data_IF_488141391321
#
_entry.id   IF_488141391321
#
_cell.length_a   1.000
_cell.length_b   1.000
_cell.length_c   1.000
_cell.angle_alpha   90.00
_cell.angle_beta   90.00
_cell.angle_gamma   90.00
#
_symmetry.space_group_name_H-M   'P 1'
#
loop_
_entity.id
_entity.type
_entity.pdbx_description
1 polymer ?
#
# COMPACT_ATOMS: atom_id res chain seq x y z
N UNK A 1 0.69 63.43 -44.58
CA UNK A 1 0.61 63.78 -43.01
C UNK A 1 -0.54 62.96 -42.67
N UNK A 2 0.35 61.47 -41.96
CA UNK A 2 -0.60 60.81 -41.19
C UNK A 2 1.35 60.00 -40.57
N UNK A 3 0.87 59.72 -39.63
CA UNK A 3 2.06 59.65 -38.22
C UNK A 3 2.43 58.15 -38.47
N UNK A 4 3.53 57.88 -38.39
CA UNK A 4 3.87 56.36 -38.20
C UNK A 4 4.41 56.38 -36.49
N UNK A 5 4.34 56.22 -35.63
CA UNK A 5 4.88 55.20 -34.78
C UNK A 5 6.09 54.35 -34.31
N UNK A 6 7.20 55.00 -34.07
CA UNK A 6 8.48 54.47 -33.84
C UNK A 6 8.27 53.20 -32.63
N UNK A 7 9.47 52.44 -32.81
CA UNK A 7 9.52 51.42 -32.02
C UNK A 7 10.06 51.67 -30.54
N UNK A 8 9.49 51.36 -29.45
CA UNK A 8 10.46 51.37 -27.89
C UNK A 8 11.19 50.42 -27.81
N UNK A 9 12.09 50.01 -27.00
CA UNK A 9 13.18 49.51 -26.80
C UNK A 9 12.61 48.53 -25.50
N UNK A 10 13.29 47.22 -26.15
CA UNK A 10 13.05 46.22 -25.10
C UNK A 10 13.98 46.45 -23.94
N UNK A 11 13.86 45.66 -22.74
CA UNK A 11 14.50 46.04 -21.20
C UNK A 11 14.75 44.48 -21.51
N UNK A 12 16.49 44.13 -21.62
CA UNK A 12 17.17 42.45 -21.27
C UNK A 12 17.02 42.12 -19.57
N UNK A 13 17.06 40.96 -19.20
CA UNK A 13 16.73 40.57 -17.87
C UNK A 13 18.55 39.74 -18.09
N UNK A 14 19.64 40.38 -17.85
CA UNK A 14 20.65 39.95 -17.26
C UNK A 14 21.52 40.83 -16.61
N UNK A 15 21.09 40.94 -15.37
CA UNK A 15 22.01 42.00 -14.11
C UNK A 15 20.96 41.92 -13.14
N UNK A 16 20.65 40.75 -12.32
CA UNK A 16 20.09 40.60 -11.37
C UNK A 16 20.59 38.89 -10.31
N UNK A 17 21.75 38.77 -11.03
CA UNK A 17 22.45 37.46 -10.54
C UNK A 17 23.70 37.60 -9.39
N UNK A 18 24.18 39.22 -9.49
CA UNK A 18 25.49 39.49 -9.24
C UNK A 18 25.45 40.12 -7.40
N UNK A 19 24.27 40.47 -7.30
CA UNK A 19 24.31 40.73 -5.77
C UNK A 19 23.73 40.16 -4.54
N UNK A 20 24.18 39.28 -4.29
CA UNK A 20 24.09 38.31 -3.23
C UNK A 20 25.84 37.70 -3.05
N UNK A 21 27.11 38.53 -3.29
CA UNK A 21 28.15 38.27 -1.98
C UNK A 21 28.64 39.17 -1.79
N UNK A 22 28.56 40.12 -0.59
CA UNK A 22 29.31 40.54 0.15
C UNK A 22 28.76 40.80 1.27
N UNK A 23 28.80 40.28 2.83
CA UNK A 23 28.32 40.31 4.15
C UNK A 23 28.93 42.03 4.23
N UNK A 24 28.34 43.29 4.66
CA UNK A 24 28.46 43.87 5.58
C UNK A 24 27.26 43.61 6.45
N UNK A 25 28.25 43.70 8.18
CA UNK A 25 27.42 43.77 9.23
C UNK A 25 26.85 44.88 9.68
N UNK A 26 25.71 45.14 9.64
CA UNK A 26 25.01 46.15 10.75
C UNK A 26 24.07 46.16 11.39
N UNK A 27 24.77 45.92 12.65
CA UNK A 27 23.63 45.55 14.47
C UNK A 27 22.56 46.78 14.24
N UNK A 28 21.26 46.17 13.80
CA UNK A 28 20.05 46.91 14.77
C UNK A 28 19.31 45.52 14.94
N UNK A 29 19.03 45.35 16.34
CA UNK A 29 18.10 44.16 16.91
C UNK A 29 16.68 44.72 16.40
N UNK A 30 15.89 44.55 15.67
CA UNK A 30 14.57 44.79 15.25
C UNK A 30 13.94 43.17 15.63
N UNK A 31 13.56 42.62 16.25
CA UNK A 31 13.14 41.11 16.54
C UNK A 31 12.23 41.05 15.25
N UNK A 32 12.63 40.29 14.13
CA UNK A 32 11.60 40.28 12.67
C UNK A 32 10.84 39.35 13.05
N UNK A 33 9.53 39.74 12.43
CA UNK A 33 8.40 38.53 12.93
C UNK A 33 8.62 37.12 11.79
N UNK A 34 9.65 37.33 10.74
CA UNK A 34 10.46 36.21 10.07
C UNK A 34 10.73 35.09 10.59
N UNK A 35 11.26 35.60 12.01
CA UNK A 35 12.49 34.10 12.89
C UNK A 35 10.99 32.93 13.30
N UNK A 36 9.86 33.75 13.55
CA UNK A 36 8.37 33.11 14.23
C UNK A 36 7.77 32.15 13.02
N UNK A 37 7.81 32.79 11.80
CA UNK A 37 7.06 32.09 10.95
C UNK A 37 8.30 30.89 10.40
N UNK A 38 9.67 30.55 10.83
CA UNK A 38 10.32 29.93 10.00
C UNK A 38 10.62 28.47 11.04
N UNK A 39 10.53 29.01 12.32
CA UNK A 39 10.36 28.13 13.81
C UNK A 39 9.27 27.84 13.89
N UNK A 40 8.14 28.04 13.24
CA UNK A 40 6.68 27.08 13.50
C UNK A 40 6.91 26.20 11.88
N UNK A 41 7.14 26.75 10.60
CA UNK A 41 7.15 25.30 9.61
C UNK A 41 8.50 24.26 10.22
N UNK A 42 9.28 24.77 10.88
CA UNK A 42 10.29 23.47 11.14
C UNK A 42 9.45 22.60 12.31
N UNK A 43 8.89 22.69 13.16
CA UNK A 43 8.48 22.15 14.46
C UNK A 43 7.06 21.04 13.65
N UNK A 44 6.07 22.12 12.55
CA UNK A 44 5.13 20.97 11.71
C UNK A 44 5.96 20.16 11.27
N UNK A 45 6.87 20.44 10.42
CA UNK A 45 7.84 19.20 9.71
C UNK A 45 8.04 18.08 10.38
N UNK A 46 8.71 18.41 11.55
CA UNK A 46 9.33 17.48 12.62
C UNK A 46 8.00 16.84 13.00
N UNK A 47 7.23 17.17 13.17
CA UNK A 47 5.56 16.46 13.87
C UNK A 47 5.04 15.64 12.56
N UNK A 48 5.15 15.88 11.33
CA UNK A 48 4.57 15.07 10.15
C UNK A 48 5.79 14.22 10.41
N UNK A 49 7.18 14.35 10.00
CA UNK A 49 8.23 13.01 10.17
C UNK A 49 7.91 12.05 10.93
N UNK A 50 8.17 12.45 12.38
CA UNK A 50 7.95 11.69 13.44
C UNK A 50 6.74 10.63 13.48
N UNK A 51 5.55 11.53 13.02
CA UNK A 51 4.08 10.74 12.96
C UNK A 51 3.96 10.02 12.14
N UNK A 52 4.81 9.78 10.33
CA UNK A 52 4.98 9.09 9.40
C UNK A 52 6.17 8.00 10.08
N UNK A 53 6.99 8.06 10.74
CA UNK A 53 7.74 7.43 11.50
C UNK A 53 6.83 6.24 12.41
N UNK A 54 5.97 6.98 13.05
CA UNK A 54 5.75 5.81 13.92
C UNK A 54 4.14 5.43 13.70
N UNK A 55 3.92 5.90 12.17
CA UNK A 55 2.89 4.60 10.89
C UNK A 55 3.26 3.80 11.12
N UNK A 56 5.05 3.91 10.54
CA UNK A 56 5.82 3.01 9.76
C UNK A 56 6.07 1.70 10.73
N UNK A 57 6.44 2.18 12.29
CA UNK A 57 6.90 1.35 13.03
C UNK A 57 5.85 0.69 13.81
N UNK A 58 4.15 0.87 13.40
CA UNK A 58 3.58 -0.07 14.05
C UNK A 58 2.79 -1.11 13.32
N UNK A 59 3.32 -1.38 12.39
CA UNK A 59 2.67 -3.06 11.88
C UNK A 59 3.55 -3.78 12.52
N UNK A 60 4.83 -3.44 12.45
CA UNK A 60 5.82 -4.76 13.01
C UNK A 60 5.68 -4.29 14.59
N UNK A 61 5.35 -3.32 15.48
CA UNK A 61 5.29 -3.42 16.96
C UNK A 61 3.82 -4.20 17.27
N UNK A 62 2.82 -4.33 15.92
CA UNK A 62 1.33 -4.98 16.31
C UNK A 62 1.84 -6.41 16.02
N UNK A 63 2.81 -6.62 15.16
CA UNK A 63 3.39 -8.12 15.35
C UNK A 63 4.29 -8.42 16.20
N UNK A 64 5.32 -7.88 16.70
CA UNK A 64 6.03 -8.69 18.10
C UNK A 64 5.41 -8.43 19.02
N UNK A 65 4.26 -7.43 19.54
CA UNK A 65 3.74 -7.30 20.36
C UNK A 65 2.54 -8.90 20.50
N UNK A 66 2.02 -8.91 19.26
CA UNK A 66 0.79 -10.11 19.30
C UNK A 66 1.26 -11.71 19.34
N UNK A 67 2.52 -12.03 19.01
CA UNK A 67 3.65 -12.59 18.99
C UNK A 67 4.24 -13.01 20.59
N UNK A 68 3.89 -11.86 21.29
CA UNK A 68 5.09 -12.06 22.37
C UNK A 68 3.82 -12.05 23.45
N UNK A 69 2.90 -12.32 23.23
CA UNK A 69 1.17 -12.56 24.11
C UNK A 69 0.65 -13.65 24.05
N UNK A 70 1.01 -14.26 22.45
CA UNK A 70 0.48 -15.44 21.80
C UNK A 70 -0.59 -15.33 21.30
N UNK A 71 -0.85 -13.94 20.94
CA UNK A 71 -2.19 -13.57 20.59
C UNK A 71 -2.18 -13.25 18.98
N UNK A 72 -2.31 -14.94 18.44
CA UNK A 72 -2.64 -15.43 16.74
C UNK A 72 -3.91 -14.64 16.29
N UNK A 73 -4.97 -14.42 17.16
CA UNK A 73 -5.88 -14.26 16.84
C UNK A 73 -6.37 -12.85 16.34
N UNK A 74 -5.50 -11.73 17.15
CA UNK A 74 -5.40 -11.02 17.14
C UNK A 74 -4.53 -10.29 15.61
N UNK A 75 -3.32 -10.63 15.14
CA UNK A 75 -2.80 -10.99 13.88
C UNK A 75 -3.41 -10.97 12.67
N UNK A 76 -4.24 -12.46 13.17
CA UNK A 76 -5.21 -12.40 12.33
C UNK A 76 -6.24 -11.51 11.99
N UNK A 77 -6.94 -10.62 12.53
CA UNK A 77 -7.57 -9.80 12.32
C UNK A 77 -7.17 -8.57 12.04
N UNK A 78 -5.52 -8.27 12.46
CA UNK A 78 -5.14 -7.25 11.85
C UNK A 78 -4.52 -7.45 10.55
N UNK A 79 -4.37 -8.66 9.97
CA UNK A 79 -4.12 -9.18 8.47
C UNK A 79 -5.82 -8.92 7.67
N UNK A 80 -6.56 -9.27 8.48
CA UNK A 80 -8.12 -9.41 7.61
C UNK A 80 -8.52 -8.06 7.17
N UNK A 81 -8.23 -6.72 8.10
CA UNK A 81 -7.73 -5.42 7.90
C UNK A 81 -7.51 -4.85 6.79
N UNK A 82 -6.17 -5.38 7.10
CA UNK A 82 -5.05 -5.18 6.24
C UNK A 82 -5.53 -5.37 4.45
N UNK A 83 -6.06 -6.59 4.44
CA UNK A 83 -6.24 -7.18 3.06
C UNK A 83 -7.79 -6.20 2.79
N UNK A 84 -8.33 -6.16 3.00
CA UNK A 84 -9.45 -5.50 2.76
C UNK A 84 -8.96 -4.15 2.29
N UNK A 85 -8.72 -3.36 3.09
CA UNK A 85 -7.90 -1.98 3.02
C UNK A 85 -7.20 -2.07 1.55
N UNK A 86 -5.65 -2.52 1.78
CA UNK A 86 -5.05 -2.97 0.69
C UNK A 86 -5.81 -3.37 -0.58
N UNK A 87 -6.41 -3.92 -0.66
CA UNK A 87 -7.57 -4.57 -1.78
C UNK A 87 -8.34 -3.55 -2.41
N UNK A 88 -8.89 -2.55 -1.69
CA UNK A 88 -9.91 -1.26 -1.86
C UNK A 88 -8.82 -0.66 -2.60
N UNK A 89 -7.32 0.05 -1.97
CA UNK A 89 -6.63 0.63 -2.38
C UNK A 89 -5.78 0.30 -4.00
N UNK A 90 -5.41 -1.22 -3.72
CA UNK A 90 -4.99 -1.33 -5.48
C UNK A 90 -6.43 -1.47 -6.31
N UNK A 91 -7.78 -1.72 -5.56
CA UNK A 91 -9.11 -1.73 -6.84
C UNK A 91 -8.98 -0.58 -7.86
N UNK A 92 -8.68 0.83 -6.57
CA UNK A 92 -8.38 2.30 -7.07
C UNK A 92 -6.92 2.75 -8.00
N UNK A 93 -5.91 1.90 -7.86
CA UNK A 93 -4.55 2.20 -8.98
C UNK A 93 -5.03 0.98 -9.83
N UNK A 94 -5.25 -0.01 -10.06
CA UNK A 94 -5.82 -0.63 -11.28
C UNK A 94 -6.81 0.16 -12.34
N UNK A 95 -7.31 0.35 -11.37
CA UNK A 95 -8.49 1.18 -12.57
C UNK A 95 -8.03 2.50 -12.70
N UNK A 96 -7.02 2.83 -12.64
CA UNK A 96 -6.14 4.48 -12.92
C UNK A 96 -5.64 4.00 -13.67
N UNK A 97 -4.59 2.82 -13.50
CA UNK A 97 -3.76 2.09 -14.48
C UNK A 97 -4.24 1.89 -15.56
N UNK A 98 -5.47 0.94 -15.92
CA UNK A 98 -6.53 0.25 -16.98
C UNK A 98 -6.48 1.90 -17.78
N UNK A 99 -7.28 2.86 -17.21
CA UNK A 99 -7.83 3.74 -17.63
C UNK A 99 -6.24 4.34 -18.51
N UNK A 100 -5.44 4.93 -17.91
CA UNK A 100 -4.24 5.26 -18.40
C UNK A 100 -4.11 4.47 -19.62
N UNK A 101 -3.65 3.43 -19.33
CA UNK A 101 -2.82 2.61 -20.58
C UNK A 101 -3.77 2.46 -21.36
N UNK A 102 -5.22 1.60 -21.54
CA UNK A 102 -6.24 2.09 -22.73
C UNK A 102 -6.08 3.37 -23.08
N UNK A 103 -6.17 4.36 -22.38
CA UNK A 103 -6.35 5.70 -23.42
C UNK A 103 -5.15 5.90 -24.18
N UNK A 104 -3.65 5.29 -23.48
CA UNK A 104 -2.28 5.42 -24.38
C UNK A 104 -2.77 4.76 -25.44
N UNK A 105 -3.33 3.25 -25.45
CA UNK A 105 -3.26 2.44 -26.44
C UNK A 105 -4.07 2.92 -27.95
N UNK A 106 -5.48 3.39 -27.42
CA UNK A 106 -6.46 3.68 -28.02
C UNK A 106 -6.49 4.70 -29.25
N UNK A 107 -5.44 5.35 -28.52
CA UNK A 107 -5.81 6.84 -29.30
C UNK A 107 -4.49 6.64 -30.44
N UNK A 108 -5.58 6.67 -31.47
CA UNK A 108 -5.15 7.07 -32.89
C UNK A 108 -4.72 8.15 -33.15
N UNK A 109 -2.93 8.34 -33.73
CA UNK A 109 -2.45 9.44 -33.91
C UNK A 109 -3.24 10.62 -35.23
N UNK A 110 -4.40 9.91 -35.91
CA UNK A 110 -4.71 10.47 -36.49
C UNK A 110 -6.42 11.05 -36.04
N UNK A 111 -6.52 10.55 -35.00
CA UNK A 111 -7.87 11.07 -34.17
C UNK A 111 -7.39 12.89 -34.04
N UNK A 112 -8.16 13.68 -34.47
CA UNK A 112 -7.67 15.26 -34.62
C UNK A 112 -8.87 15.76 -33.27
N UNK A 113 -8.08 14.80 -32.20
CA UNK A 113 -8.38 15.72 -30.58
C UNK A 113 -6.98 16.38 -30.21
N UNK A 114 -7.40 17.50 -29.54
CA UNK A 114 -6.15 18.19 -29.26
C UNK A 114 -5.47 17.44 -27.94
N UNK A 115 -4.39 17.01 -27.49
CA UNK A 115 -3.54 16.41 -26.57
C UNK A 115 -3.95 16.86 -25.35
N UNK A 116 -4.55 18.70 -25.30
CA UNK A 116 -5.20 19.14 -24.14
C UNK A 116 -6.17 18.22 -23.67
N UNK A 117 -7.26 18.13 -24.87
CA UNK A 117 -8.52 17.46 -24.49
C UNK A 117 -8.58 15.76 -24.45
N UNK A 118 -8.16 15.60 -24.81
CA UNK A 118 -7.34 14.21 -24.66
C UNK A 118 -7.03 13.84 -22.63
N UNK A 119 -5.88 14.61 -22.47
CA UNK A 119 -5.76 14.92 -20.99
C UNK A 119 -6.61 15.62 -20.10
N UNK A 120 -7.71 16.21 -20.95
CA UNK A 120 -8.79 16.37 -20.31
C UNK A 120 -9.70 15.34 -19.70
N UNK A 121 -10.60 14.65 -21.13
CA UNK A 121 -11.09 13.17 -20.74
C UNK A 121 -10.52 12.81 -19.64
N UNK A 122 -9.40 12.13 -20.40
CA UNK A 122 -8.69 11.01 -19.53
C UNK A 122 -8.31 11.52 -17.94
N UNK A 123 -8.38 12.81 -17.53
CA UNK A 123 -8.55 13.55 -16.34
C UNK A 123 -9.80 13.30 -15.64
N UNK A 124 -11.03 13.53 -16.49
CA UNK A 124 -12.69 13.30 -15.99
C UNK A 124 -13.02 11.82 -16.12
N UNK A 125 -12.19 11.43 -16.63
CA UNK A 125 -12.79 9.52 -16.86
C UNK A 125 -11.78 8.74 -15.29
N UNK A 126 -10.40 9.26 -15.16
CA UNK A 126 -9.77 8.99 -14.24
C UNK A 126 -10.44 9.22 -12.83
N UNK A 127 -10.95 10.53 -12.66
CA UNK A 127 -11.70 11.18 -11.22
C UNK A 127 -12.37 9.91 -11.20
N UNK A 128 -13.22 9.35 -11.94
CA UNK A 128 -14.27 8.23 -11.16
C UNK A 128 -15.04 9.20 -10.36
N UNK A 129 -15.95 9.55 -10.51
CA UNK A 129 -17.02 10.77 -9.33
C UNK A 129 -18.24 9.74 -8.79
N UNK A 130 -17.77 7.96 -9.12
CA UNK A 130 -18.66 6.87 -8.60
C UNK A 130 -17.81 6.04 -7.91
N UNK A 131 -18.64 5.56 -6.62
CA UNK A 131 -18.41 4.52 -5.79
C UNK A 131 -19.63 2.90 -6.21
N UNK A 132 -18.60 2.19 -6.47
CA UNK A 132 -20.03 1.21 -6.33
C UNK A 132 -21.31 1.02 -5.39
N UNK A 133 -21.39 1.53 -4.50
CA UNK A 133 -22.54 1.66 -3.61
C UNK A 133 -23.25 2.61 -4.16
N UNK A 134 -22.70 4.30 -4.54
CA UNK A 134 -23.92 4.87 -5.15
C UNK A 134 -25.08 5.12 -5.60
N UNK A 135 -25.72 4.10 -6.56
CA UNK A 135 -26.83 3.46 -6.68
C UNK A 135 -27.57 3.06 -6.02
N UNK A 136 -27.53 2.86 -4.87
CA UNK A 136 -28.07 2.10 -4.16
C UNK A 136 -28.08 3.24 -3.15
N UNK A 137 -27.01 3.94 -2.03
CA UNK A 137 -27.12 5.24 -1.23
C UNK A 137 -28.17 6.29 -2.11
N UNK A 138 -28.39 6.61 -3.15
CA UNK A 138 -29.22 7.60 -3.76
C UNK A 138 -30.87 6.89 -3.30
N UNK A 139 -30.86 5.38 -3.37
CA UNK A 139 -32.14 5.06 -3.52
C UNK A 139 -32.93 5.10 -1.78
N UNK A 140 -31.53 4.72 -1.18
CA UNK A 140 -31.57 3.88 0.81
C UNK A 140 -31.66 4.80 1.69
N UNK A 141 -30.78 5.64 1.14
CA UNK A 141 -29.86 6.48 2.08
C UNK A 141 -29.64 7.94 2.16
N UNK A 142 -30.54 8.50 1.30
CA UNK A 142 -30.58 9.84 0.84
C UNK A 142 -29.45 10.11 -0.19
N UNK A 143 -28.60 9.45 -0.08
CA UNK A 143 -27.14 9.92 -1.14
C UNK A 143 -25.93 9.56 0.04
N UNK A 144 -26.07 9.49 1.51
CA UNK A 144 -25.09 9.13 2.22
C UNK A 144 -24.58 7.50 2.26
N UNK A 145 -23.23 7.48 1.05
CA UNK A 145 -22.62 6.45 0.70
C UNK A 145 -21.91 5.80 2.16
N UNK A 146 -21.74 6.17 2.99
CA UNK A 146 -21.25 5.73 4.29
C UNK A 146 -22.20 4.65 5.30
N UNK A 147 -23.49 5.23 5.22
CA UNK A 147 -24.43 4.62 5.65
C UNK A 147 -24.85 3.42 4.89
N UNK A 148 -24.70 3.63 4.00
CA UNK A 148 -25.27 2.45 2.91
C UNK A 148 -24.43 1.48 3.01
N UNK A 149 -23.02 1.62 2.78
CA UNK A 149 -22.32 0.81 2.94
C UNK A 149 -22.03 -0.09 4.33
N UNK A 150 -22.10 0.52 5.19
CA UNK A 150 -22.35 -0.15 6.87
C UNK A 150 -23.72 -0.64 6.95
N UNK A 151 -24.40 -0.43 6.40
CA UNK A 151 -25.79 -1.40 6.24
C UNK A 151 -25.37 -2.58 5.76
N UNK A 152 -25.14 -2.49 4.45
CA UNK A 152 -24.74 -3.48 3.57
C UNK A 152 -23.16 -4.26 4.12
N UNK A 153 -22.62 -3.78 4.72
CA UNK A 153 -21.63 -4.43 5.84
C UNK A 153 -22.08 -5.23 7.34
N UNK A 154 -22.89 -5.09 7.53
CA UNK A 154 -23.53 -5.29 8.77
C UNK A 154 -24.42 -6.54 8.71
N UNK A 155 -25.41 -6.23 7.25
CA UNK A 155 -25.87 -7.63 6.51
C UNK A 155 -25.30 -8.21 6.18
N UNK A 156 -24.15 -8.17 5.20
CA UNK A 156 -23.26 -9.45 4.94
C UNK A 156 -22.61 -10.29 5.68
N UNK A 157 -22.27 -9.69 6.90
CA UNK A 157 -21.45 -9.93 7.92
C UNK A 157 -22.51 -10.81 8.94
N UNK A 158 -23.90 -10.23 8.87
CA UNK A 158 -24.47 -10.44 9.55
C UNK A 158 -25.25 -12.18 9.39
N UNK A 159 -25.37 -12.32 7.71
CA UNK A 159 -26.48 -13.56 7.13
C UNK A 159 -24.60 -14.45 7.21
N UNK A 160 -23.64 -13.97 6.17
CA UNK A 160 -22.07 -15.17 6.88
C UNK A 160 -22.04 -15.87 8.06
N UNK A 161 -22.19 -14.57 9.32
CA UNK A 161 -22.29 -15.38 10.81
C UNK A 161 -23.76 -16.58 11.26
N UNK A 162 -24.71 -16.41 10.22
CA UNK A 162 -26.11 -16.92 10.49
C UNK A 162 -25.72 -18.30 9.81
N UNK A 163 -24.97 -17.86 8.54
CA UNK A 163 -24.69 -19.37 7.94
C UNK A 163 -23.87 -20.54 8.71
N UNK A 164 -22.71 -19.27 9.09
CA UNK A 164 -22.05 -20.08 9.88
C UNK A 164 -22.37 -20.88 11.56
N UNK A 165 -23.39 -20.07 12.04
CA UNK A 165 -24.15 -20.70 13.64
C UNK A 165 -25.04 -21.88 13.00
N UNK A 166 -25.72 -22.28 11.72
CA UNK A 166 -26.47 -23.19 11.62
C UNK A 166 -25.64 -24.01 11.06
N UNK A 167 -24.10 -24.22 10.38
CA UNK A 167 -23.24 -25.20 10.12
C UNK A 167 -22.50 -25.59 11.34
N UNK A 168 -23.23 -24.86 12.97
CA UNK A 168 -22.29 -25.12 14.37
C UNK A 168 -22.01 -26.84 14.71
N UNK A 169 -23.37 -27.63 14.56
CA UNK A 169 -22.96 -28.85 14.42
C UNK A 169 -22.02 -29.88 13.83
N UNK A 170 -21.86 -29.64 12.72
CA UNK A 170 -21.00 -30.71 11.63
C UNK A 170 -19.86 -29.72 11.94
N UNK A 171 -19.41 -28.54 12.18
CA UNK A 171 -17.70 -28.03 12.66
C UNK A 171 -17.71 -28.22 13.98
N UNK A 172 -18.30 -28.04 15.44
CA UNK A 172 -18.06 -28.76 16.39
C UNK A 172 -17.37 -30.41 16.06
N UNK A 173 -18.11 -31.36 15.69
CA UNK A 173 -17.78 -32.27 15.33
C UNK A 173 -16.03 -32.40 14.84
N UNK A 174 -15.53 -31.77 13.87
CA UNK A 174 -14.40 -31.58 13.46
C UNK A 174 -13.45 -31.06 14.57
N UNK A 175 -13.66 -30.07 14.63
CA UNK A 175 -12.68 -29.03 15.91
C UNK A 175 -13.60 -29.01 17.20
N UNK A 176 -13.67 -29.97 18.46
CA UNK A 176 -14.37 -29.72 19.72
C UNK A 176 -13.69 -28.22 20.55
N UNK A 177 -12.87 -27.99 20.61
CA UNK A 177 -11.93 -27.20 20.69
C UNK A 177 -12.92 -25.40 20.92
N UNK A 178 -13.96 -25.31 21.93
CA UNK A 178 -14.44 -23.82 21.98
C UNK A 178 -14.06 -22.72 21.60
N UNK A 179 -12.27 -22.73 21.72
CA UNK A 179 -11.52 -21.52 20.45
C UNK A 179 -11.99 -21.37 19.39
N UNK A 180 -11.69 -23.15 18.54
CA UNK A 180 -11.63 -23.13 17.44
C UNK A 180 -12.81 -22.62 16.54
N UNK A 181 -13.75 -22.64 17.38
CA UNK A 181 -15.64 -22.32 17.23
C UNK A 181 -15.66 -20.98 16.70
N UNK A 182 -15.04 -20.11 17.94
CA UNK A 182 -15.50 -19.09 17.81
C UNK A 182 -14.29 -18.23 17.20
N UNK A 183 -13.18 -18.47 17.02
CA UNK A 183 -12.13 -18.05 15.71
C UNK A 183 -12.74 -18.11 14.26
N UNK A 184 -13.51 -19.44 14.34
CA UNK A 184 -14.15 -20.00 12.67
C UNK A 184 -15.53 -18.80 12.51
N UNK A 185 -15.92 -18.74 13.20
CA UNK A 185 -17.26 -17.74 13.48
C UNK A 185 -16.87 -16.27 13.13
N UNK A 186 -16.16 -15.93 14.10
CA UNK A 186 -15.37 -14.69 14.11
C UNK A 186 -14.67 -13.96 12.87
N UNK A 187 -13.81 -15.04 12.28
CA UNK A 187 -12.87 -14.93 11.26
C UNK A 187 -13.58 -14.97 9.79
N UNK A 188 -14.71 -15.51 9.84
CA UNK A 188 -15.62 -15.69 8.54
C UNK A 188 -16.69 -14.39 8.90
N UNK A 189 -17.44 -13.77 9.87
CA UNK A 189 -18.10 -12.64 10.24
C UNK A 189 -17.32 -11.45 10.16
N UNK A 190 -16.08 -11.13 10.17
CA UNK A 190 -15.67 -10.14 10.61
C UNK A 190 -15.07 -9.65 9.00
N UNK A 191 -14.44 -10.47 8.66
CA UNK A 191 -13.59 -11.15 6.85
C UNK A 191 -15.22 -10.83 5.71
N UNK A 192 -15.70 -11.26 5.70
CA UNK A 192 -17.46 -10.77 5.38
C UNK A 192 -17.80 -9.78 5.35
N UNK A 193 -18.28 -8.75 6.40
CA UNK A 193 -18.29 -7.28 6.93
C UNK A 193 -16.78 -6.52 6.04
N UNK A 194 -16.15 -6.84 6.42
CA UNK A 194 -14.71 -6.05 5.73
C UNK A 194 -14.95 -5.60 4.60
N UNK A 195 -14.89 -6.89 3.58
CA UNK A 195 -14.91 -7.51 2.27
C UNK A 195 -16.13 -6.89 1.72
N UNK A 196 -17.02 -6.55 2.70
CA UNK A 196 -18.24 -5.83 2.22
C UNK A 196 -18.12 -4.19 2.05
N UNK A 197 -17.79 -4.09 3.18
CA UNK A 197 -17.53 -2.38 3.46
C UNK A 197 -16.63 -1.79 2.78
N UNK A 198 -15.47 -2.95 2.31
CA UNK A 198 -14.33 -2.18 1.17
C UNK A 198 -14.89 -2.10 -0.22
N UNK A 199 -15.67 -3.09 -0.36
CA UNK A 199 -16.14 -3.31 -2.24
C UNK A 199 -16.96 -2.60 -1.96
N UNK A 200 -17.91 -1.71 -1.34
CA UNK A 200 -18.96 -0.80 -1.10
C UNK A 200 -18.24 0.73 -2.15
N UNK A 201 -16.84 0.66 -1.48
CA UNK A 201 -15.98 1.55 -1.75
C UNK A 201 -15.05 1.53 -3.34
N UNK A 202 -14.98 0.48 -3.82
CA UNK A 202 -14.24 0.01 -4.76
C UNK A 202 -14.79 0.90 -6.36
N UNK A 203 -14.53 1.14 -7.02
CA UNK A 203 -14.40 2.26 -7.95
C UNK A 203 -15.75 1.84 -9.34
N UNK A 204 -15.70 0.51 -9.26
CA UNK A 204 -16.46 -0.59 -10.45
C UNK A 204 -17.07 -1.75 -9.29
N UNK A 205 -18.12 -2.42 -10.12
CA UNK A 205 -18.81 -3.74 -9.41
C UNK A 205 -17.75 -4.65 -9.45
N UNK A 206 -16.99 -4.54 -10.65
CA UNK A 206 -16.17 -5.79 -10.91
C UNK A 206 -14.85 -5.62 -10.31
N UNK A 207 -14.35 -4.46 -9.89
CA UNK A 207 -13.02 -4.10 -8.68
C UNK A 207 -13.62 -4.87 -7.70
N UNK A 208 -15.00 -4.50 -6.96
CA UNK A 208 -15.58 -5.11 -5.79
C UNK A 208 -15.29 -6.14 -6.01
N UNK A 209 -15.78 -6.94 -6.26
CA UNK A 209 -15.72 -8.35 -6.81
C UNK A 209 -14.19 -8.61 -6.29
N UNK A 210 -13.55 -8.39 -6.97
CA UNK A 210 -12.18 -8.61 -7.13
C UNK A 210 -11.70 -8.29 -5.77
N UNK A 211 -12.36 -7.15 -4.90
CA UNK A 211 -11.88 -7.52 -3.48
C UNK A 211 -12.49 -8.29 -2.31
N UNK A 212 -13.50 -8.61 -2.60
CA UNK A 212 -14.29 -10.26 -2.01
C UNK A 212 -13.38 -11.62 -2.02
N UNK A 213 -12.94 -11.41 -3.14
CA UNK A 213 -12.35 -12.67 -3.78
C UNK A 213 -10.74 -12.71 -3.01
N UNK A 214 -9.76 -11.50 -3.00
CA UNK A 214 -8.98 -11.28 -2.58
C UNK A 214 -9.29 -11.71 -0.83
N UNK A 215 -10.45 -11.06 -0.16
CA UNK A 215 -10.26 -11.25 1.59
C UNK A 215 -11.19 -12.90 1.35
N UNK A 216 -11.68 -13.63 0.33
CA UNK A 216 -12.24 -14.76 0.24
C UNK A 216 -11.40 -15.59 0.44
N UNK A 217 -10.25 -15.60 -0.57
CA UNK A 217 -9.04 -16.25 -0.39
C UNK A 217 -8.34 -16.29 0.95
N UNK A 218 -7.86 -15.55 1.63
CA UNK A 218 -7.07 -15.22 2.79
C UNK A 218 -8.21 -15.65 3.93
N UNK A 219 -9.53 -15.60 3.98
CA UNK A 219 -10.48 -16.13 5.32
C UNK A 219 -10.57 -17.56 4.57
N UNK A 220 -10.69 -18.15 3.55
CA UNK A 220 -10.64 -19.37 3.61
C UNK A 220 -9.64 -20.03 3.91
N UNK A 221 -8.56 -19.67 3.66
CA UNK A 221 -6.71 -20.34 3.94
C UNK A 221 -6.95 -19.97 5.19
N UNK A 222 -7.35 -19.02 6.21
CA UNK A 222 -6.73 -19.03 7.33
C UNK A 222 -7.59 -19.90 8.29
N UNK A 223 -9.29 -20.38 7.68
CA UNK A 223 -10.29 -21.14 8.09
C UNK A 223 -9.32 -22.73 8.12
N UNK A 224 -8.77 -22.87 7.06
CA UNK A 224 -8.33 -24.41 6.82
C UNK A 224 -6.93 -24.56 7.84
N UNK A 225 -6.21 -23.37 7.88
CA UNK A 225 -5.19 -23.41 9.08
C UNK A 225 -5.71 -23.52 10.49
N UNK A 226 -7.23 -23.17 10.56
CA UNK A 226 -7.42 -24.00 12.10
C UNK A 226 -8.30 -25.49 11.68
N UNK A 227 -8.92 -25.56 10.38
CA UNK A 227 -9.61 -26.60 10.89
C UNK A 227 -9.08 -27.42 10.37
N UNK A 228 -8.00 -27.84 9.24
CA UNK A 228 -7.39 -29.11 8.54
C UNK A 228 -6.03 -28.91 9.21
N UNK A 229 -5.56 -29.66 10.31
CA UNK A 229 -4.20 -30.18 10.40
C UNK A 229 -3.42 -30.50 9.01
N UNK A 230 -2.67 -29.27 9.17
CA UNK A 230 -1.36 -29.04 8.06
C UNK A 230 -1.66 -30.06 6.56
N UNK A 231 -2.12 -29.59 5.66
CA UNK A 231 -2.05 -30.39 4.14
C UNK A 231 -2.12 -29.00 3.97
N UNK A 232 -0.77 -29.04 3.31
CA UNK A 232 -0.07 -27.72 2.70
C UNK A 232 -1.05 -27.12 1.21
N UNK A 233 -1.06 -28.63 0.65
CA UNK A 233 -1.89 -28.34 -0.74
C UNK A 233 -3.21 -27.16 -0.79
N UNK A 234 -3.88 -27.21 0.15
CA UNK A 234 -5.14 -26.23 0.45
C UNK A 234 -4.83 -24.84 0.35
N UNK A 235 -3.71 -24.18 0.61
CA UNK A 235 -3.68 -22.65 0.43
C UNK A 235 -3.57 -22.70 -1.16
N UNK A 236 -2.68 -23.69 -1.69
CA UNK A 236 -2.53 -23.12 -3.30
C UNK A 236 -3.74 -23.39 -3.85
N UNK A 237 -4.60 -24.35 -3.68
CA UNK A 237 -5.50 -24.60 -4.32
C UNK A 237 -6.75 -23.33 -3.79
N UNK A 238 -6.53 -22.62 -2.86
CA UNK A 238 -7.38 -21.85 -2.45
C UNK A 238 -7.29 -20.29 -3.56
N UNK A 239 -6.29 -20.13 -4.14
CA UNK A 239 -5.61 -19.16 -4.42
C UNK A 239 -5.69 -19.25 -5.58
N UNK A 240 -5.85 -20.90 -6.78
CA UNK A 240 -5.62 -21.15 -7.79
C UNK A 240 -7.29 -21.10 -8.31
N UNK A 241 -7.96 -20.88 -7.20
CA UNK A 241 -9.50 -21.46 -7.18
C UNK A 241 -10.14 -20.09 -7.07
N UNK A 242 -9.68 -19.08 -6.57
CA UNK A 242 -9.17 -17.77 -6.36
C UNK A 242 -9.12 -16.50 -8.06
N UNK A 243 -7.88 -17.54 -8.41
CA UNK A 243 -7.30 -16.99 -9.61
C UNK A 243 -8.61 -17.33 -10.88
N UNK A 244 -9.07 -18.54 -10.71
CA UNK A 244 -9.87 -18.66 -12.16
C UNK A 244 -11.11 -18.11 -11.69
N UNK A 245 -11.80 -17.85 -10.53
CA UNK A 245 -12.97 -17.05 -10.18
C UNK A 245 -12.77 -15.70 -10.63
N UNK A 246 -11.55 -14.94 -10.48
CA UNK A 246 -11.32 -13.56 -11.41
C UNK A 246 -10.97 -13.05 -12.44
N UNK A 247 -10.05 -14.01 -13.06
CA UNK A 247 -10.30 -14.72 -14.46
C UNK A 247 -11.79 -14.88 -15.42
N UNK A 248 -12.53 -15.57 -14.96
CA UNK A 248 -13.43 -15.92 -15.51
C UNK A 248 -14.65 -14.68 -15.21
N UNK A 249 -15.00 -14.20 -13.76
CA UNK A 249 -15.47 -12.36 -13.53
C UNK A 249 -15.14 -11.93 -14.75
N UNK A 250 -13.78 -11.34 -15.13
CA UNK A 250 -13.27 -10.49 -15.66
C UNK A 250 -13.07 -10.79 -17.19
N UNK A 251 -13.43 -11.84 -17.76
CA UNK A 251 -13.78 -12.51 -19.08
C UNK A 251 -15.72 -12.16 -18.94
N UNK A 252 -16.32 -12.13 -18.08
CA UNK A 252 -17.70 -12.14 -17.98
C UNK A 252 -17.78 -10.85 -18.62
N UNK A 253 -17.14 -9.78 -17.54
CA UNK A 253 -17.58 -8.55 -17.23
C UNK A 253 -17.35 -7.57 -18.62
N UNK A 254 -15.92 -7.43 -19.49
CA UNK A 254 -15.49 -6.86 -20.15
C UNK A 254 -15.46 -7.94 -21.72
N UNK A 255 -16.00 -6.95 -22.83
CA UNK A 255 -16.34 -7.07 -24.27
C UNK A 255 -15.05 -6.75 -24.82
N UNK A 256 -14.51 -6.45 -24.57
CA UNK A 256 -12.66 -6.02 -24.87
C UNK A 256 -11.89 -6.82 -24.23
N UNK A 257 -10.99 -7.67 -25.53
CA UNK A 257 -10.04 -8.91 -24.89
C UNK A 257 -8.83 -7.83 -24.56
N UNK A 258 -8.33 -7.14 -25.02
CA UNK A 258 -6.84 -6.09 -24.35
C UNK A 258 -7.64 -5.33 -22.95
N UNK A 259 -9.00 -4.56 -22.63
CA UNK A 259 -8.96 -4.40 -21.24
C UNK A 259 -9.10 -5.57 -20.34
N UNK A 260 -10.19 -6.71 -21.11
CA UNK A 260 -9.91 -7.92 -19.74
C UNK A 260 -8.19 -8.61 -19.66
N UNK A 261 -7.39 -8.36 -20.83
CA UNK A 261 -5.84 -9.06 -20.44
C UNK A 261 -5.24 -8.12 -19.20
N UNK A 262 -5.10 -6.71 -19.39
CA UNK A 262 -4.44 -6.05 -18.81
C UNK A 262 -5.44 -5.70 -17.15
N UNK A 263 -6.79 -6.05 -17.41
CA UNK A 263 -7.30 -6.43 -16.06
C UNK A 263 -7.11 -7.47 -15.14
N UNK A 264 -7.13 -8.55 -15.77
CA UNK A 264 -6.43 -9.70 -15.20
C UNK A 264 -5.27 -10.27 -15.04
N UNK A 265 -4.20 -9.39 -15.46
CA UNK A 265 -2.74 -8.95 -15.26
C UNK A 265 -2.34 -8.61 -14.14
N UNK A 266 -3.28 -7.12 -13.66
CA UNK A 266 -3.20 -6.14 -12.66
C UNK A 266 -4.07 -7.13 -11.55
N UNK A 267 -4.91 -7.91 -11.39
CA UNK A 267 -5.37 -9.15 -10.46
C UNK A 267 -4.36 -9.86 -9.82
N UNK A 268 -3.53 -10.44 -10.72
CA UNK A 268 -3.28 -11.67 -10.71
C UNK A 268 -1.78 -11.13 -9.51
N UNK A 269 -1.50 -9.87 -10.52
CA UNK A 269 -0.49 -9.43 -9.60
C UNK A 269 -0.95 -8.68 -8.32
N UNK A 270 -1.90 -8.51 -7.36
CA UNK A 270 -2.52 -7.95 -6.70
C UNK A 270 -2.71 -9.19 -5.55
N UNK A 271 -3.20 -10.38 -6.25
CA UNK A 271 -3.50 -11.71 -5.89
C UNK A 271 -2.05 -12.24 -5.09
N UNK A 272 -1.23 -12.06 -5.85
CA UNK A 272 -0.07 -12.48 -5.52
C UNK A 272 0.81 -11.53 -4.44
N UNK A 273 0.83 -10.08 -4.93
CA UNK A 273 1.40 -9.16 -4.02
C UNK A 273 1.06 -8.77 -2.36
N UNK A 274 -0.28 -9.26 -2.70
CA UNK A 274 -1.50 -9.21 -1.15
C UNK A 274 -1.95 -10.59 -0.91
N UNK A 275 -2.69 -11.00 -1.03
CA UNK A 275 -3.73 -12.26 -0.87
C UNK A 275 -2.29 -13.43 -0.63
N UNK A 276 -1.51 -13.82 -1.23
CA UNK A 276 -0.61 -14.90 -0.70
C UNK A 276 0.63 -14.48 0.24
N UNK A 277 0.82 -13.18 0.22
CA UNK A 277 2.00 -13.38 1.60
C UNK A 277 1.11 -13.44 2.86
N UNK A 278 0.07 -12.30 2.62
CA UNK A 278 -0.91 -12.71 3.68
C UNK A 278 -1.75 -13.93 4.33
N UNK A 279 -1.60 -15.04 3.43
CA UNK A 279 -2.10 -16.08 3.83
C UNK A 279 -0.81 -16.98 4.12
N UNK A 280 0.32 -16.83 3.66
CA UNK A 280 1.65 -17.62 4.31
C UNK A 280 1.60 -16.83 5.79
N UNK A 281 1.46 -16.07 6.21
CA UNK A 281 1.22 -15.25 7.54
C UNK A 281 0.18 -15.73 8.49
N UNK A 282 -0.85 -16.14 7.83
CA UNK A 282 -2.01 -16.96 8.77
C UNK A 282 -1.27 -18.44 8.81
N UNK A 283 -0.72 -18.75 7.97
CA UNK A 283 -0.63 -20.14 7.67
C UNK A 283 0.86 -19.95 9.11
N UNK A 284 1.58 -19.58 9.43
CA UNK A 284 2.70 -18.99 10.15
C UNK A 284 2.17 -19.05 11.30
N UNK A 285 0.98 -18.14 11.81
CA UNK A 285 0.36 -18.29 13.04
C UNK A 285 -0.28 -19.31 13.87
N UNK A 286 -0.52 -20.11 12.36
CA UNK A 286 -1.26 -21.00 12.79
C UNK A 286 -0.63 -22.52 13.91
N UNK A 287 0.54 -22.21 12.99
CA UNK A 287 1.76 -23.25 13.74
C UNK A 287 1.37 -23.97 15.13
N UNK A 288 1.90 -24.99 16.01
CA UNK A 288 2.14 -24.83 17.26
C UNK A 288 3.36 -24.45 17.86
N UNK A 289 4.13 -24.84 17.04
CA UNK A 289 5.56 -24.48 17.39
C UNK A 289 6.39 -22.88 16.86
N UNK A 290 5.09 -21.85 16.51
CA UNK A 290 5.40 -20.71 16.05
C UNK A 290 5.65 -19.77 17.54
N UNK A 291 5.31 -20.05 18.42
CA UNK A 291 5.64 -19.48 19.98
C UNK A 291 7.00 -19.95 20.06
N UNK A 292 7.63 -21.04 19.86
CA UNK A 292 8.77 -21.39 19.95
C UNK A 292 10.15 -20.68 19.21
N UNK A 293 9.78 -20.57 17.68
CA UNK A 293 10.32 -19.66 17.22
C UNK A 293 10.09 -18.11 16.81
N UNK A 294 9.00 -17.83 18.21
CA UNK A 294 9.22 -16.43 18.33
C UNK A 294 10.26 -15.55 18.01
N UNK A 295 11.17 -15.94 18.22
CA UNK A 295 12.40 -14.58 18.14
C UNK A 295 12.54 -14.61 17.16
N UNK A 296 12.68 -15.55 15.86
CA UNK A 296 13.07 -15.81 14.99
C UNK A 296 12.06 -14.68 13.97
N UNK A 297 11.00 -14.85 13.72
CA UNK A 297 9.91 -13.81 13.70
C UNK A 297 10.37 -12.19 14.22
N UNK A 298 10.02 -12.19 14.98
CA UNK A 298 10.81 -10.52 15.78
C UNK A 298 11.51 -10.25 15.08
N UNK A 299 13.29 -10.94 15.08
CA UNK A 299 14.29 -10.69 14.27
C UNK A 299 13.86 -10.00 12.45
N UNK A 300 13.39 -10.94 11.80
CA UNK A 300 12.46 -10.92 10.96
C UNK A 300 11.93 -9.56 10.78
N UNK A 301 10.78 -9.56 11.47
CA UNK A 301 10.47 -7.67 11.58
C UNK A 301 11.37 -6.70 11.81
N UNK A 302 12.02 -6.90 12.86
CA UNK A 302 13.11 -5.88 12.99
C UNK A 302 13.86 -5.45 12.20
N UNK A 303 14.40 -6.03 11.31
CA UNK A 303 15.58 -6.20 10.32
C UNK A 303 14.71 -5.71 8.92
N UNK A 304 13.61 -6.06 8.53
CA UNK A 304 12.90 -5.53 7.52
C UNK A 304 12.37 -4.05 8.25
N UNK A 305 12.08 -3.96 9.48
CA UNK A 305 11.67 -2.59 9.94
C UNK A 305 12.73 -1.82 9.68
N UNK A 306 13.75 -2.07 10.15
CA UNK A 306 15.30 -0.94 10.11
C UNK A 306 15.66 -0.82 8.59
N UNK A 307 15.81 -1.90 7.79
CA UNK A 307 15.89 -1.61 6.28
C UNK A 307 15.11 -0.19 5.73
N UNK A 308 13.52 -0.30 6.20
CA UNK A 308 12.57 0.55 5.97
C UNK A 308 13.03 2.15 6.97
N UNK A 309 13.20 2.02 7.74
CA UNK A 309 13.73 3.00 8.59
C UNK A 309 15.04 3.78 7.84
N UNK A 310 15.80 3.22 7.30
CA UNK A 310 17.03 3.43 6.16
C UNK A 310 16.64 4.30 4.92
N UNK A 311 15.82 3.51 4.34
CA UNK A 311 15.29 4.39 3.04
C UNK A 311 14.18 5.47 3.61
N UNK A 312 13.25 5.62 4.94
CA UNK A 312 12.73 6.95 5.02
C UNK A 312 13.57 8.18 5.25
N UNK A 313 14.63 7.82 6.60
CA UNK A 313 15.76 8.51 6.49
C UNK A 313 16.51 8.96 5.37
N UNK A 314 16.84 7.85 4.13
CA UNK A 314 17.49 8.17 2.93
C UNK A 314 16.67 9.43 2.40
N UNK A 315 15.37 8.86 1.72
CA UNK A 315 14.32 10.16 1.17
C UNK A 315 14.84 11.52 1.78
N UNK A 316 14.40 11.49 3.25
CA UNK A 316 14.25 12.72 3.89
C UNK A 316 15.21 13.54 3.85
N UNK A 317 16.44 12.50 3.85
CA UNK A 317 17.94 13.57 4.00
C UNK A 317 17.99 14.07 2.42
N UNK A 318 17.39 13.27 1.61
CA UNK A 318 18.00 13.82 0.16
C UNK A 318 17.03 14.54 -0.19
N UNK A 319 15.78 14.98 0.44
CA UNK A 319 14.16 16.07 0.29
C UNK A 319 15.44 17.14 0.52
N UNK A 320 16.13 16.76 2.15
CA UNK A 320 16.71 18.21 2.76
C UNK A 320 17.52 18.63 1.92
N UNK A 321 18.46 18.05 1.13
CA UNK A 321 19.36 18.31 0.53
C UNK A 321 19.17 18.97 -0.57
N UNK A 322 18.13 18.35 -1.38
CA UNK A 322 18.32 18.68 -2.58
C UNK A 322 17.24 20.45 -2.75
N UNK A 323 16.11 20.61 -1.37
CA UNK A 323 15.82 21.94 -1.20
C UNK A 323 17.18 23.04 -0.86
N UNK A 324 18.78 22.04 -0.24
CA UNK A 324 19.40 23.02 -0.23
C UNK A 324 20.55 23.56 -0.95
N UNK A 325 20.30 22.67 -1.62
CA UNK A 325 21.41 22.78 -3.17
C UNK A 325 20.33 23.46 -4.44
N UNK A 326 19.47 23.85 -3.99
CA UNK A 326 17.96 24.12 -5.07
C UNK A 326 18.24 25.48 -6.17
N UNK A 327 19.48 25.48 -6.82
CA UNK A 327 19.86 26.57 -8.02
C UNK A 327 20.22 26.00 -9.15
N UNK A 328 20.89 24.57 -9.37
CA UNK A 328 21.53 24.65 -10.29
C UNK A 328 21.44 23.19 -11.24
N UNK A 329 20.58 22.56 -10.58
CA UNK A 329 20.10 21.37 -11.63
C UNK A 329 19.01 21.23 -12.61
N UNK A 330 19.51 21.08 -14.19
CA UNK A 330 18.51 20.80 -15.19
C UNK A 330 17.83 19.57 -15.12
N UNK A 331 16.96 19.86 -15.43
CA UNK A 331 15.97 18.28 -15.78
C UNK A 331 16.29 17.25 -16.88
N UNK A 332 17.13 17.53 -16.99
CA UNK A 332 17.47 16.66 -18.46
C UNK A 332 18.70 15.37 -18.03
N UNK A 333 19.32 15.33 -16.82
CA UNK A 333 19.87 14.86 -15.91
C UNK A 333 18.95 13.57 -15.30
N UNK A 334 17.43 13.39 -14.86
CA UNK A 334 16.96 13.30 -14.19
C UNK A 334 16.89 11.87 -14.27
N UNK A 335 17.25 11.31 -15.49
CA UNK A 335 17.02 9.81 -16.08
C UNK A 335 18.11 8.71 -15.73
N UNK A 336 19.40 9.32 -15.88
CA UNK A 336 20.58 8.81 -15.18
C UNK A 336 20.88 8.97 -14.07
N UNK A 337 20.52 9.68 -13.15
CA UNK A 337 20.63 10.11 -11.97
C UNK A 337 19.39 9.00 -10.81
N UNK A 338 18.30 8.96 -11.91
CA UNK A 338 17.57 7.65 -10.96
C UNK A 338 18.17 6.63 -10.81
N UNK A 339 18.60 6.13 -11.83
CA UNK A 339 19.06 4.38 -11.44
C UNK A 339 19.89 4.73 -10.59
N UNK A 340 21.22 5.66 -10.39
CA UNK A 340 22.43 5.36 -9.41
C UNK A 340 21.65 5.90 -8.13
N UNK A 341 20.47 6.42 -8.00
CA UNK A 341 19.69 7.07 -6.64
C UNK A 341 19.11 5.79 -6.43
N UNK A 342 18.68 5.21 -7.11
CA UNK A 342 17.95 3.47 -6.45
C UNK A 342 18.66 3.00 -5.85
N UNK A 343 20.07 2.88 -6.42
CA UNK A 343 21.10 1.88 -5.93
C UNK A 343 21.30 2.48 -4.82
N UNK A 344 21.87 3.48 -4.59
CA UNK A 344 22.26 3.98 -3.36
C UNK A 344 21.03 3.87 -1.99
N UNK A 345 19.83 4.43 -2.63
CA UNK A 345 19.11 3.98 -1.20
C UNK A 345 18.80 2.65 -0.92
N UNK A 346 19.04 1.64 -1.73
CA UNK A 346 19.42 0.53 -1.66
C UNK A 346 20.00 -0.32 -1.17
N UNK A 347 21.58 0.15 -1.18
CA UNK A 347 22.57 0.35 -0.12
C UNK A 347 22.71 0.82 1.65
N UNK A 348 21.83 1.88 1.21
CA UNK A 348 21.60 2.75 2.44
C UNK A 348 20.84 1.80 3.16
N UNK A 349 19.52 1.32 2.78
CA UNK A 349 18.51 0.66 3.32
C UNK A 349 19.21 -0.76 3.56
N UNK A 350 20.21 -1.51 3.09
CA UNK A 350 20.72 -2.72 3.40
C UNK A 350 21.67 -2.16 4.43
N UNK A 351 22.00 -1.20 4.62
CA UNK A 351 23.27 -0.80 6.20
C UNK A 351 22.14 -0.87 6.38
N UNK A 352 21.16 -0.22 7.04
CA UNK A 352 20.30 -0.34 7.73
C UNK A 352 19.67 -1.35 8.63
N UNK A 353 19.18 -2.65 7.48
CA UNK A 353 19.26 -4.18 7.46
C UNK A 353 19.78 -4.74 8.52
N UNK A 354 21.12 -4.73 8.42
CA UNK A 354 22.34 -5.22 8.88
C UNK A 354 22.63 -4.52 10.01
N UNK A 355 22.33 -3.27 10.06
CA UNK A 355 21.99 -2.66 11.93
C UNK A 355 20.83 -3.25 12.19
N UNK A 356 19.81 -3.64 11.63
CA UNK A 356 18.85 -4.36 12.51
C UNK A 356 19.03 -5.71 13.27
N UNK A 357 19.89 -6.74 12.07
CA UNK A 357 20.08 -7.90 12.35
C UNK A 357 21.24 -7.98 13.71
N UNK A 358 22.21 -6.80 13.98
CA UNK A 358 22.87 -6.79 14.57
C UNK A 358 22.26 -6.40 16.14
N UNK A 359 21.22 -5.51 15.81
CA UNK A 359 20.16 -5.25 17.02
C UNK A 359 19.11 -6.49 17.27
N UNK A 360 18.52 -7.02 16.54
CA UNK A 360 18.10 -9.02 17.05
C UNK A 360 19.13 -9.48 17.68
N UNK A 361 20.50 -9.47 17.05
CA UNK A 361 21.35 -10.75 17.98
C UNK A 361 21.59 -10.02 18.84
N UNK A 362 21.38 -8.80 19.61
CA UNK A 362 21.97 -8.18 20.63
C UNK A 362 20.58 -8.14 21.39
N UNK A 363 19.21 -8.40 21.16
CA UNK A 363 18.12 -8.48 21.76
C UNK A 363 17.97 -9.71 22.07
N UNK A 364 17.96 -10.48 21.28
CA UNK A 364 18.02 -12.59 22.00
C UNK A 364 19.51 -12.90 21.78
N UNK A 365 20.16 -12.52 22.43
CA UNK A 365 21.55 -13.21 23.11
C UNK A 365 21.28 -14.49 23.25
N UNK A 366 20.07 -15.45 23.65
CA UNK A 366 20.08 -16.90 23.90
C UNK A 366 20.02 -17.77 22.74
N UNK A 367 19.37 -16.81 21.46
CA UNK A 367 19.43 -17.25 20.25
C UNK A 367 20.72 -17.31 19.36
N UNK A 368 21.42 -18.11 19.22
CA UNK A 368 22.42 -18.71 17.64
C UNK A 368 22.07 -18.60 16.50
N UNK A 369 22.39 -17.47 16.22
CA UNK A 369 21.87 -16.95 14.59
C UNK A 369 22.67 -17.61 13.68
N UNK A 370 22.43 -18.72 12.68
CA UNK A 370 22.94 -19.63 11.39
C UNK A 370 23.25 -18.25 10.78
N UNK A 371 24.21 -18.96 10.26
CA UNK A 371 25.04 -18.22 8.89
C UNK A 371 23.74 -18.25 7.89
N UNK A 372 22.55 -19.23 7.81
CA UNK A 372 21.78 -19.49 7.11
C UNK A 372 20.91 -18.33 7.40
N UNK A 373 20.54 -17.90 8.50
CA UNK A 373 19.37 -16.61 8.96
C UNK A 373 19.66 -15.50 8.33
N UNK A 374 21.42 -15.57 8.50
CA UNK A 374 21.97 -14.50 8.01
C UNK A 374 21.81 -13.81 6.81
N UNK A 375 21.97 -15.15 5.69
CA UNK A 375 21.92 -15.03 4.37
C UNK A 375 20.44 -15.16 3.70
N UNK A 376 19.60 -15.35 4.61
CA UNK A 376 17.61 -15.72 4.49
C UNK A 376 17.28 -13.69 5.00
N UNK A 377 18.02 -13.46 5.57
CA UNK A 377 17.54 -12.06 6.11
C UNK A 377 18.06 -11.17 5.23
N UNK A 378 19.10 -11.60 4.78
CA UNK A 378 19.54 -10.03 4.02
C UNK A 378 18.93 -10.17 2.41
N UNK A 379 18.87 -11.55 2.34
CA UNK A 379 17.99 -11.35 0.69
C UNK A 379 16.38 -11.12 0.92
N UNK A 380 15.81 -11.48 1.85
CA UNK A 380 14.51 -10.36 2.79
C UNK A 380 14.61 -8.86 2.57
N UNK A 381 15.82 -8.70 2.93
CA UNK A 381 16.05 -6.90 2.72
C UNK A 381 15.94 -6.38 1.32
N UNK A 382 16.39 -7.07 0.52
CA UNK A 382 16.98 -6.68 -0.85
C UNK A 382 15.11 -7.03 -1.55
N UNK A 383 14.64 -8.00 -1.27
CA UNK A 383 13.63 -8.45 -1.74
C UNK A 383 12.43 -7.56 -1.15
N UNK A 384 11.98 -6.80 -0.08
CA UNK A 384 11.48 -6.11 0.34
C UNK A 384 11.59 -4.60 -0.12
N UNK A 385 13.22 -4.15 -0.66
CA UNK A 385 13.56 -3.50 -1.58
C UNK A 385 12.64 -2.64 -2.62
N UNK A 386 12.84 -4.71 -3.41
CA UNK A 386 12.56 -4.79 -4.66
C UNK A 386 11.12 -4.60 -5.07
N UNK A 387 10.08 -5.10 -3.92
CA UNK A 387 8.78 -4.65 -3.76
C UNK A 387 8.36 -3.57 -3.88
N UNK A 388 9.20 -2.95 -3.03
CA UNK A 388 8.50 -1.34 -2.74
C UNK A 388 8.64 -0.30 -3.70
N UNK A 389 10.26 -0.83 -4.79
CA UNK A 389 9.74 -0.24 -6.09
C UNK A 389 9.08 -0.63 -7.13
N UNK A 390 8.57 -1.94 -7.07
CA UNK A 390 7.27 -1.98 -7.50
C UNK A 390 5.51 -1.28 -7.44
N UNK A 391 5.96 -1.31 -6.02
CA UNK A 391 4.64 -0.34 -5.51
C UNK A 391 4.94 1.41 -6.02
N UNK A 392 6.01 1.49 -5.41
CA UNK A 392 6.15 2.94 -5.93
C UNK A 392 5.82 3.29 -7.70
N UNK A 393 6.16 2.20 -8.78
CA UNK A 393 6.31 2.07 -10.24
C UNK A 393 4.22 1.97 -9.85
N UNK A 394 3.68 1.09 -9.96
CA UNK A 394 2.43 0.94 -9.71
C UNK A 394 1.84 1.94 -9.08
N UNK A 395 2.01 2.82 -8.27
CA UNK A 395 1.51 4.29 -7.97
C UNK A 395 1.67 5.55 -8.77
N UNK A 396 3.41 5.30 -9.62
CA UNK A 396 3.54 6.45 -10.05
C UNK A 396 2.90 6.38 -11.39
N UNK A 397 2.73 5.16 -12.22
CA UNK A 397 1.55 5.23 -13.13
C UNK A 397 0.01 5.08 -12.47
N UNK A 398 -0.54 5.00 -11.16
CA UNK A 398 -1.85 5.24 -10.82
C UNK A 398 -2.04 6.80 -10.91
N UNK A 399 -1.20 7.59 -10.41
CA UNK A 399 -1.31 9.15 -10.59
C UNK A 399 -0.99 10.30 -10.78
N UNK A 400 -2.12 10.64 -11.20
CA UNK A 400 -2.47 11.78 -12.13
C UNK A 400 -2.05 12.77 -11.54
N UNK A 401 -0.98 13.44 -12.55
CA UNK A 401 -0.15 14.72 -12.58
C UNK A 401 -1.24 15.85 -12.80
N UNK A 402 -1.68 16.38 -11.46
CA UNK A 402 -2.63 17.48 -11.75
C UNK A 402 -1.73 18.47 -11.94
N UNK A 403 -0.66 18.72 -13.16
CA UNK A 403 0.59 19.98 -13.58
C UNK A 403 -0.63 20.58 -14.84
N UNK A 404 -1.34 21.38 -13.92
CA UNK A 404 -2.08 22.61 -15.13
C UNK A 404 -3.14 23.14 -14.36
N UNK A 405 -2.81 24.11 -14.23
CA UNK A 405 -3.93 25.43 -14.12
C UNK A 405 -5.48 25.15 -13.50
N UNK A 406 -5.86 24.69 -12.57
CA UNK A 406 -7.53 24.54 -12.06
C UNK A 406 -7.19 25.48 -10.53
N UNK A 407 -6.56 26.55 -10.34
CA UNK A 407 -7.06 27.34 -9.12
C UNK A 407 -8.43 28.00 -9.11
N UNK A 408 -9.66 27.12 -8.93
CA UNK A 408 -10.79 27.76 -9.05
C UNK A 408 -12.22 27.25 -9.01
N UNK A 409 -12.53 26.00 -8.88
CA UNK A 409 -13.82 25.38 -7.91
C UNK A 409 -13.39 24.91 -6.56
N UNK A 410 -13.97 25.55 -5.28
CA UNK A 410 -13.47 25.33 -4.15
C UNK A 410 -14.35 25.11 -3.60
N UNK A 411 -15.89 24.57 -3.78
CA UNK A 411 -17.25 24.49 -3.72
C UNK A 411 -18.11 23.51 -3.45
N UNK A 412 -17.38 22.39 -4.70
CA UNK A 412 -18.19 21.00 -4.55
C UNK A 412 -17.42 20.05 -3.24
N UNK A 413 -16.97 20.29 -2.16
CA UNK A 413 -16.33 19.88 -1.69
C UNK A 413 -16.57 18.72 -0.07
N UNK A 414 -17.82 17.81 -0.48
CA UNK A 414 -18.37 17.01 0.21
C UNK A 414 -18.50 15.32 -0.04
N UNK A 415 -17.79 15.25 -1.25
CA UNK A 415 -17.66 13.33 -1.31
C UNK A 415 -16.15 12.40 -1.68
N UNK A 416 -15.13 13.42 -1.77
CA UNK A 416 -13.70 13.21 -2.45
C UNK A 416 -13.08 12.13 -1.03
N UNK A 417 -13.77 11.68 -0.14
CA UNK A 417 -13.43 10.61 0.59
C UNK A 417 -12.00 10.01 -0.03
N UNK A 418 -11.52 9.09 -0.96
CA UNK A 418 -10.73 8.03 -1.54
C UNK A 418 -9.76 9.44 -2.00
N UNK A 419 -9.50 11.01 -2.12
CA UNK A 419 -8.67 10.98 -2.91
C UNK A 419 -7.53 11.83 -1.92
N UNK A 420 -7.73 11.70 -1.04
CA UNK A 420 -7.02 12.53 -0.16
C UNK A 420 -6.09 11.13 0.49
N UNK A 421 -6.98 10.08 0.97
CA UNK A 421 -6.46 8.33 1.18
C UNK A 421 -5.13 7.83 0.37
N UNK A 422 -5.80 8.02 -1.10
CA UNK A 422 -4.93 7.67 -1.91
C UNK A 422 -3.72 8.41 -2.15
N UNK A 423 -3.56 9.58 -1.82
CA UNK A 423 -2.21 10.52 -1.64
C UNK A 423 -1.58 9.98 -0.63
N UNK A 424 -2.18 9.85 0.35
CA UNK A 424 -0.89 9.43 1.69
C UNK A 424 -0.57 8.26 0.99
N UNK A 425 0.68 7.93 1.46
CA UNK A 425 0.99 6.12 2.03
C UNK A 425 0.25 5.48 2.23
N UNK A 426 -0.79 4.98 1.48
CA UNK A 426 -1.81 3.85 2.15
C UNK A 426 -1.46 2.66 2.76
N UNK A 427 -2.04 1.82 2.76
CA UNK A 427 -1.71 0.14 3.43
C UNK A 427 -0.98 -0.63 2.80
N UNK A 428 -1.52 -0.74 1.51
CA UNK A 428 -0.31 -0.92 0.51
C UNK A 428 1.01 -0.77 0.21
N UNK A 429 0.94 0.95 0.60
CA UNK A 429 2.35 1.34 0.48
C UNK A 429 3.73 0.90 1.88
N UNK A 430 2.77 1.14 2.66
CA UNK A 430 3.60 0.43 4.27
C UNK A 430 3.41 -0.90 4.51
N UNK A 431 2.89 -1.80 3.86
CA UNK A 431 2.88 -3.33 4.14
C UNK A 431 3.95 -4.05 2.60
N UNK A 432 4.22 -3.24 1.91
CA UNK A 432 4.79 -3.59 0.72
C UNK A 432 5.97 -4.19 1.07
N UNK A 433 6.88 -3.82 1.92
CA UNK A 433 8.46 -4.55 2.41
C UNK A 433 8.36 -5.62 2.86
N UNK A 434 7.26 -5.61 3.47
CA UNK A 434 7.23 -6.86 4.27
C UNK A 434 6.24 -8.06 3.57
N UNK A 435 5.53 -7.72 2.41
CA UNK A 435 4.69 -8.79 1.63
C UNK A 435 5.73 -10.06 0.95
N UNK A 436 6.87 -9.45 0.13
CA UNK A 436 7.47 -9.96 -0.67
C UNK A 436 8.86 -10.68 0.11
N UNK A 437 8.83 -10.34 1.27
CA UNK A 437 9.85 -10.26 2.49
C UNK A 437 9.74 -11.78 2.94
N UNK A 438 8.19 -12.06 3.51
CA UNK A 438 7.47 -12.76 3.93
C UNK A 438 7.83 -14.55 3.47
N UNK A 439 7.19 -14.30 2.30
CA UNK A 439 7.13 -15.03 1.13
C UNK A 439 8.48 -15.73 1.00
N UNK A 440 9.35 -15.32 1.26
CA UNK A 440 11.15 -16.29 1.27
C UNK A 440 11.72 -16.81 2.39
N UNK A 441 10.99 -15.47 3.40
CA UNK A 441 10.89 -16.19 4.98
C UNK A 441 10.44 -17.49 5.46
N UNK A 442 9.20 -17.94 4.95
CA UNK A 442 8.25 -18.88 5.14
C UNK A 442 8.48 -20.15 5.01
N UNK A 443 9.24 -20.19 3.75
CA UNK A 443 10.09 -21.28 3.50
C UNK A 443 11.22 -22.19 4.55
N UNK A 444 11.71 -21.07 4.69
CA UNK A 444 12.76 -21.03 5.79
C UNK A 444 12.59 -21.39 6.85
N UNK A 445 11.65 -20.69 7.56
CA UNK A 445 11.00 -21.41 8.87
C UNK A 445 10.06 -22.70 8.88
N UNK A 446 9.51 -22.74 7.68
CA UNK A 446 9.33 -23.87 7.92
C UNK A 446 9.87 -25.38 7.66
N UNK A 447 11.27 -25.17 7.19
CA UNK A 447 12.34 -26.38 7.02
C UNK A 447 12.55 -26.52 8.73
N UNK A 448 12.98 -25.31 9.33
CA UNK A 448 13.13 -25.57 10.74
C UNK A 448 12.12 -26.32 11.71
N UNK A 449 10.64 -25.90 11.56
CA UNK A 449 9.69 -26.50 11.96
C UNK A 449 9.51 -28.23 11.75
N UNK A 450 9.91 -28.88 10.30
CA UNK A 450 10.24 -29.96 9.89
C UNK A 450 11.68 -30.89 10.85
N UNK A 451 12.94 -30.06 10.81
CA UNK A 451 14.07 -30.94 11.49
C UNK A 451 13.68 -30.32 13.13
N UNK A 452 12.86 -30.00 13.54
CA UNK A 452 12.53 -30.10 15.17
C UNK A 452 11.65 -30.87 15.30
N UNK A 453 10.81 -31.63 14.66
CA UNK A 453 10.18 -33.17 14.72
C UNK A 453 11.01 -34.44 14.50
#
# INVERSE_FOLDING_TARGET
>A
MSDMPSPSPSPSPRAHCVAIALGISGIHDVASPSARSHRRTRSRALLADAFELALLLLPPAVVVSALSHSRGHVLLFACQIAVALAGLELSWWHFRIRKRLLVALLFDPDARISPSDAAQLQRDEMNGSGVAIAPLARRLCGGHVWVAALLTAALVGGLAAGVVLACREPVERVNPTKLGWQMFLSCVAVGAALSALCSCFAVTTCDAFVVVVYQGCFTASSLNTFLVQYDHLIALYVVLIGTCIVIIGRIVANSEVLETMLAITLDMIGLALLALPMMEIADFLGHPKSQDLGDKISAFWIVICAAEIGHFLFVKQRARLARALGVCVRPLTKRALSLQYDVEDLVFSSVFGAVGFAVSWLAYPEHLFETWEFVVLSLAVVLSQFCRLAVDAMKSLAIVDQDGSGAGDDRGRSQALPGAWLRSNGVVARASPYLLSVVMFHPYIKSLFKLSA
#
